data_IF_733984767644
#
_entry.id   IF_733984767644
#
_cell.length_a   1.000
_cell.length_b   1.000
_cell.length_c   1.000
_cell.angle_alpha   90.00
_cell.angle_beta   90.00
_cell.angle_gamma   90.00
#
_symmetry.space_group_name_H-M   'P 1'
#
loop_
_entity.id
_entity.type
_entity.pdbx_description
1 polymer ?
#
# COMPACT_ATOMS: atom_id res chain seq x y z
N UNK A 1 -3.88 -9.47 3.55
CA UNK A 1 -2.59 -9.05 3.40
C UNK A 1 -2.33 -7.62 2.36
N UNK A 2 -1.41 -6.73 2.89
CA UNK A 2 -1.18 -5.46 2.15
C UNK A 2 0.08 -5.77 0.83
N UNK A 3 -0.61 -5.01 -0.14
CA UNK A 3 0.19 -5.63 -1.71
C UNK A 3 1.51 -4.36 -1.53
N UNK A 4 1.73 -3.41 -0.59
CA UNK A 4 2.66 -2.64 -0.56
C UNK A 4 3.97 -3.30 0.47
N UNK A 5 3.50 -3.51 1.70
CA UNK A 5 4.56 -3.97 2.47
C UNK A 5 4.62 -5.60 2.68
N UNK A 6 3.81 -6.26 2.33
CA UNK A 6 3.06 -7.87 2.60
C UNK A 6 2.88 -8.44 4.11
N UNK A 7 2.49 -7.21 4.74
CA UNK A 7 2.16 -7.90 6.11
C UNK A 7 0.67 -7.82 6.07
N UNK A 8 0.02 -8.65 7.24
CA UNK A 8 -1.37 -8.76 7.30
C UNK A 8 -2.40 -7.15 7.95
N UNK A 9 -3.38 -7.09 8.02
CA UNK A 9 -4.10 -6.29 8.59
C UNK A 9 -4.29 -4.89 7.77
N UNK A 10 -4.30 -5.07 6.71
CA UNK A 10 -4.46 -4.02 5.67
C UNK A 10 -6.37 -3.80 5.81
N UNK A 11 -6.25 -2.38 5.70
CA UNK A 11 -7.95 -1.66 6.36
C UNK A 11 -8.10 -0.72 5.29
N UNK A 12 -7.32 0.06 4.19
CA UNK A 12 -8.21 0.61 3.19
C UNK A 12 -7.57 -0.36 1.58
N UNK A 13 -8.19 0.53 1.03
CA UNK A 13 -7.79 0.13 -0.50
C UNK A 13 -6.70 1.21 -1.11
N UNK A 14 -6.25 1.04 -2.04
CA UNK A 14 -4.48 1.87 -2.64
C UNK A 14 -5.40 1.47 -4.08
N UNK A 15 -4.59 2.66 -4.79
CA UNK A 15 -4.73 2.60 -6.46
C UNK A 15 -3.52 2.32 -7.01
N UNK A 16 -3.23 1.20 -7.57
CA UNK A 16 -2.15 0.33 -8.36
C UNK A 16 -1.21 1.99 -9.18
N UNK A 17 -2.90 2.26 -10.02
CA UNK A 17 -2.07 3.68 -10.62
C UNK A 17 -2.96 4.52 -10.15
N UNK A 18 -2.03 5.56 -9.27
CA UNK A 18 -2.62 6.88 -9.01
C UNK A 18 -3.50 7.45 -9.75
N UNK A 19 -4.71 8.41 -9.30
CA UNK A 19 -5.31 8.93 -10.09
C UNK A 19 -5.03 10.25 -10.74
N UNK A 20 -4.24 10.71 -9.91
CA UNK A 20 -3.16 12.01 -10.28
C UNK A 20 -2.47 11.06 -11.70
N UNK A 21 -2.49 9.83 -12.24
CA UNK A 21 -1.38 9.87 -13.34
C UNK A 21 -2.83 8.90 -14.25
N UNK A 22 -3.72 9.16 -14.00
CA UNK A 22 -4.88 8.51 -15.13
C UNK A 22 -5.63 7.16 -14.69
N UNK A 23 -5.04 7.02 -13.71
CA UNK A 23 -5.83 5.41 -12.75
C UNK A 23 -7.52 5.53 -12.46
N UNK A 24 -8.15 4.21 -12.87
CA UNK A 24 -9.32 4.65 -12.65
C UNK A 24 -10.11 4.30 -11.19
N UNK A 25 -10.65 5.08 -10.40
CA UNK A 25 -10.88 4.93 -8.89
C UNK A 25 -11.69 3.87 -8.90
N UNK A 26 -12.60 3.19 -9.88
CA UNK A 26 -13.70 2.41 -9.75
C UNK A 26 -12.90 0.87 -10.27
N UNK A 27 -12.08 1.16 -11.00
CA UNK A 27 -12.00 -0.40 -11.53
C UNK A 27 -11.61 -1.39 -10.43
N UNK A 28 -11.85 -2.39 -10.14
CA UNK A 28 -11.25 -3.47 -8.97
C UNK A 28 -9.82 -3.99 -9.40
N UNK A 29 -9.37 -4.21 -10.70
CA UNK A 29 -7.87 -4.32 -10.86
C UNK A 29 -7.06 -3.25 -10.48
N UNK A 30 -7.45 -2.31 -10.15
CA UNK A 30 -6.75 -0.81 -9.92
C UNK A 30 -6.82 -0.54 -8.49
N UNK A 31 -7.91 -1.32 -7.71
CA UNK A 31 -7.43 -1.38 -6.22
C UNK A 31 -7.06 -3.00 -5.18
N UNK A 32 -6.09 -2.56 -4.46
CA UNK A 32 -5.42 -3.22 -4.06
C UNK A 32 -5.19 -2.69 -2.31
N UNK A 33 -5.61 -4.20 -1.71
CA UNK A 33 -5.67 -3.83 0.04
C UNK A 33 -4.12 -3.04 0.48
N UNK A 34 -3.95 -2.32 1.24
CA UNK A 34 -3.15 -1.17 1.98
C UNK A 34 -3.25 -0.92 3.31
N UNK A 35 -2.06 -0.48 4.04
CA UNK A 35 -2.67 -0.41 5.28
C UNK A 35 -2.47 1.76 5.45
N UNK A 36 -3.78 2.14 5.77
CA UNK A 36 -3.91 3.49 5.44
C UNK A 36 -3.84 4.11 7.15
N UNK A 37 -4.42 4.94 7.59
CA UNK A 37 -4.17 6.20 8.26
C UNK A 37 -3.58 5.25 10.11
N UNK A 38 -4.30 4.24 10.37
CA UNK A 38 -4.04 3.23 11.55
C UNK A 38 -2.57 2.56 11.44
N UNK A 39 -1.99 2.62 9.95
CA UNK A 39 -0.46 1.78 9.62
C UNK A 39 -0.39 0.60 9.98
N UNK A 40 0.89 0.35 9.69
CA UNK A 40 1.51 -0.84 9.69
C UNK A 40 1.80 -1.28 10.67
N UNK A 41 1.53 -2.32 11.87
CA UNK A 41 1.88 -2.22 13.23
C UNK A 41 3.51 -3.18 12.60
N UNK A 42 3.70 -4.14 11.65
CA UNK A 42 4.63 -4.48 11.62
C UNK A 42 6.42 -3.92 11.49
N UNK A 43 5.51 -2.32 10.15
CA UNK A 43 6.54 -2.03 9.57
C UNK A 43 6.62 -0.39 10.09
N UNK A 44 5.58 -0.07 11.45
CA UNK A 44 5.31 1.60 11.09
C UNK A 44 4.81 2.44 10.61
N UNK A 45 4.78 1.97 9.56
CA UNK A 45 4.35 3.05 8.11
C UNK A 45 3.11 2.89 7.75
N UNK A 46 2.44 4.07 7.07
CA UNK A 46 0.84 4.30 7.02
C UNK A 46 1.23 4.28 5.19
N UNK A 47 1.28 2.60 4.66
CA UNK A 47 1.87 2.81 3.78
C UNK A 47 1.01 3.08 2.41
N UNK A 48 -0.07 3.56 2.38
CA UNK A 48 -0.87 3.74 1.33
C UNK A 48 -0.24 5.45 1.03
N UNK A 49 -0.61 6.15 2.28
CA UNK A 49 -0.34 7.55 2.63
C UNK A 49 1.38 7.64 1.83
N UNK A 50 1.97 7.07 2.47
CA UNK A 50 3.58 6.70 2.41
C UNK A 50 4.19 6.35 0.87
N UNK A 51 3.41 5.79 0.14
CA UNK A 51 3.46 5.41 -1.24
C UNK A 51 2.74 6.69 -2.29
N UNK A 52 2.05 7.19 -1.64
CA UNK A 52 1.88 8.68 -2.52
C UNK A 52 1.60 8.34 -3.86
N UNK A 53 1.63 9.19 -5.07
CA UNK A 53 1.45 8.88 -6.43
C UNK A 53 2.60 8.01 -7.36
N UNK A 54 3.60 7.29 -6.57
CA UNK A 54 4.68 6.56 -7.11
C UNK A 54 4.11 4.97 -7.39
N UNK A 55 4.66 5.11 -8.40
CA UNK A 55 4.12 3.38 -9.69
C UNK A 55 5.27 2.57 -8.75
N UNK A 56 6.36 2.43 -8.11
CA UNK A 56 6.82 1.74 -7.66
C UNK A 56 6.79 1.37 -6.50
N UNK A 57 6.53 0.21 -5.84
CA UNK A 57 6.62 -0.17 -4.63
C UNK A 57 7.98 0.16 -3.68
N UNK A 58 8.20 0.61 -2.45
CA UNK A 58 9.06 0.59 -1.83
C UNK A 58 9.74 -1.45 -1.69
N UNK A 59 10.52 -1.20 -1.98
CA UNK A 59 10.61 -2.92 -1.43
C UNK A 59 10.72 -3.46 -0.10
N UNK A 60 9.80 -4.31 0.10
CA UNK A 60 9.72 -4.99 1.56
C UNK A 60 10.20 -5.39 2.30
N UNK A 61 10.42 -3.96 3.74
CA UNK A 61 11.38 -4.41 4.87
C UNK A 61 10.97 -5.76 5.39
N UNK A 62 10.92 -6.55 5.02
CA UNK A 62 11.50 -7.48 5.85
C UNK A 62 11.57 -7.50 6.92
N UNK A 63 11.48 -7.36 8.47
CA UNK A 63 11.83 -7.49 9.63
C UNK A 63 13.42 -8.13 10.06
N UNK A 64 13.83 -7.41 9.95
CA UNK A 64 15.54 -7.99 10.24
C UNK A 64 15.43 -9.05 11.27
N UNK A 65 15.15 -10.41 10.53
CA UNK A 65 15.11 -11.15 11.16
C UNK A 65 16.44 -12.48 11.42
N UNK A 66 17.94 -12.27 12.06
CA UNK A 66 18.45 -13.53 11.71
C UNK A 66 19.12 -14.06 10.98
#
# INVERSE_FOLDING_TARGET
MCWICGHDGADTADHVIPLSLGGDPLAPENLRPAHGVRGCRTCGRKCNSSRGAKLTLPAPRASRAW
#
